data_IF_748141504837
#
_entry.id   IF_748141504837
#
_cell.length_a   1.000
_cell.length_b   1.000
_cell.length_c   1.000
_cell.angle_alpha   90.00
_cell.angle_beta   90.00
_cell.angle_gamma   90.00
#
_symmetry.space_group_name_H-M   'P 1'
#
loop_
_entity.id
_entity.type
_entity.pdbx_description
1 polymer ?
#
# COMPACT_ATOMS: atom_id res chain seq x y z
N UNK A 1 -5.70 -1.06 -12.34
CA UNK A 1 -4.96 -1.55 -12.97
C UNK A 1 -5.14 -2.90 -14.33
N UNK A 2 -4.10 -3.16 -14.79
CA UNK A 2 -5.15 -4.03 -16.20
C UNK A 2 -3.76 -5.28 -15.95
N UNK A 3 -3.82 -6.43 -16.60
CA UNK A 3 -3.15 -7.67 -16.71
C UNK A 3 -1.55 -7.19 -17.46
N UNK A 4 -1.97 -6.63 -18.49
CA UNK A 4 -1.05 -5.91 -19.07
C UNK A 4 0.24 -4.69 -18.46
N UNK A 5 -0.22 -3.63 -17.08
CA UNK A 5 0.65 -3.12 -16.11
C UNK A 5 1.02 -3.89 -15.27
N UNK A 6 1.04 -5.01 -14.78
CA UNK A 6 1.84 -6.23 -13.89
C UNK A 6 3.13 -6.45 -14.10
N UNK A 7 3.49 -6.17 -15.27
CA UNK A 7 5.20 -6.42 -15.18
C UNK A 7 5.44 -4.91 -14.97
N UNK A 8 5.17 -3.61 -15.20
CA UNK A 8 5.63 -2.71 -14.57
C UNK A 8 5.23 -2.24 -13.24
N UNK A 9 4.25 -3.03 -13.04
CA UNK A 9 3.66 -2.86 -11.25
C UNK A 9 4.87 -3.72 -10.22
N UNK A 10 5.42 -4.68 -10.95
CA UNK A 10 6.30 -5.74 -10.33
C UNK A 10 7.43 -4.88 -10.54
N UNK A 11 7.95 -4.11 -11.45
CA UNK A 11 9.23 -3.44 -11.61
C UNK A 11 9.54 -2.60 -10.53
N UNK A 12 8.34 -1.51 -10.37
CA UNK A 12 8.03 -0.44 -9.12
C UNK A 12 8.62 -1.40 -7.66
N UNK A 13 8.13 -2.75 -7.66
CA UNK A 13 7.94 -3.09 -6.10
C UNK A 13 9.26 -3.32 -6.13
N UNK A 14 9.96 -4.32 -6.61
CA UNK A 14 11.42 -4.43 -6.88
C UNK A 14 12.37 -3.42 -6.39
N UNK A 15 11.93 -2.19 -6.50
CA UNK A 15 13.03 -1.30 -6.58
C UNK A 15 12.79 -0.91 -4.93
N UNK A 16 11.51 -0.66 -4.40
CA UNK A 16 11.34 0.35 -3.19
C UNK A 16 11.21 -0.79 -1.90
N UNK A 17 11.21 -2.34 -2.37
CA UNK A 17 10.66 -3.26 -1.29
C UNK A 17 11.96 -4.23 -0.72
N UNK A 18 12.29 -4.41 0.19
CA UNK A 18 13.41 -5.50 0.24
C UNK A 18 12.84 -6.61 0.37
N UNK A 19 11.36 -7.43 0.15
CA UNK A 19 11.16 -8.97 -0.21
C UNK A 19 9.89 -8.05 -0.95
N UNK A 20 10.23 -8.28 -2.36
CA UNK A 20 8.76 -7.85 -3.40
C UNK A 20 7.63 -8.65 -3.83
N UNK A 21 6.49 -8.48 -3.59
CA UNK A 21 5.98 -9.30 -4.51
C UNK A 21 6.36 -9.52 -6.35
N UNK A 22 5.85 -10.58 -6.70
CA UNK A 22 6.85 -11.03 -7.66
C UNK A 22 5.19 -10.77 -9.04
N UNK A 23 5.56 -10.45 -10.95
CA UNK A 23 4.82 -10.06 -11.35
C UNK A 23 3.13 -11.35 -11.38
N UNK A 24 3.30 -12.74 -10.84
CA UNK A 24 2.54 -13.15 -10.76
C UNK A 24 1.71 -13.03 -9.72
N UNK A 25 2.29 -12.31 -8.56
CA UNK A 25 1.60 -12.45 -7.34
C UNK A 25 0.10 -10.71 -7.23
N UNK A 26 1.03 -10.28 -8.10
CA UNK A 26 0.08 -9.08 -8.37
C UNK A 26 -0.71 -9.28 -9.74
N UNK A 27 -0.60 -10.53 -10.64
CA UNK A 27 -1.49 -11.20 -11.60
C UNK A 27 -2.88 -11.80 -10.76
N UNK A 28 -2.50 -12.68 -9.75
CA UNK A 28 -3.65 -13.37 -8.50
C UNK A 28 -4.32 -12.63 -8.11
N UNK A 29 -3.84 -11.23 -7.34
CA UNK A 29 -4.44 -9.92 -6.96
C UNK A 29 -5.52 -9.80 -7.76
N UNK A 30 -5.23 -9.60 -9.36
CA UNK A 30 -6.39 -9.26 -10.16
C UNK A 30 -7.43 -10.13 -10.10
N UNK A 31 -6.85 -11.72 -9.85
CA UNK A 31 -8.07 -12.89 -10.59
C UNK A 31 -8.87 -12.85 -8.87
N UNK A 32 -8.57 -12.36 -7.64
CA UNK A 32 -9.02 -12.14 -6.81
C UNK A 32 -9.83 -11.50 -6.29
N UNK A 33 -10.41 -10.25 -7.34
CA UNK A 33 -10.90 -9.70 -7.46
C UNK A 33 -10.85 -8.09 -6.64
N UNK A 34 -9.46 -8.37 -5.75
CA UNK A 34 -8.97 -6.84 -5.45
C UNK A 34 -8.69 -5.69 -6.29
N UNK A 35 -8.96 -4.74 -5.23
CA UNK A 35 -9.42 -2.74 -6.20
C UNK A 35 -7.25 -2.89 -6.03
N UNK A 36 -7.11 -3.29 -7.43
CA UNK A 36 -5.71 -2.56 -7.97
C UNK A 36 -5.88 -1.36 -8.64
N UNK A 37 -5.08 -0.50 -8.28
CA UNK A 37 -5.33 1.01 -9.12
C UNK A 37 -3.83 1.01 -9.40
N UNK A 38 -3.64 1.75 -9.97
CA UNK A 38 -2.02 2.76 -10.79
C UNK A 38 -2.48 3.93 -11.62
N UNK A 39 -1.52 4.61 -11.12
CA UNK A 39 -1.10 5.50 -11.64
C UNK A 39 -0.01 6.09 -13.17
N UNK A 40 -0.41 6.93 -13.66
CA UNK A 40 0.15 6.55 -14.98
C UNK A 40 1.05 8.25 -15.35
N UNK A 41 1.69 8.12 -16.17
CA UNK A 41 2.07 9.22 -16.61
C UNK A 41 2.38 8.81 -18.24
N UNK A 42 1.83 9.28 -19.07
CA UNK A 42 1.27 8.51 -20.31
C UNK A 42 1.07 7.27 -20.77
N UNK A 43 1.89 6.68 -21.09
CA UNK A 43 1.75 5.50 -21.01
C UNK A 43 2.72 4.89 -19.79
N UNK A 44 3.51 5.08 -19.15
CA UNK A 44 4.20 5.04 -18.34
C UNK A 44 3.54 4.54 -16.83
N UNK A 45 3.39 3.96 -16.26
CA UNK A 45 3.15 3.36 -14.92
C UNK A 45 4.06 3.94 -13.80
N UNK A 46 3.38 4.78 -12.79
CA UNK A 46 4.43 5.05 -11.84
C UNK A 46 4.25 5.00 -10.62
N UNK A 47 3.16 4.36 -10.19
CA UNK A 47 2.25 3.92 -8.69
C UNK A 47 1.49 2.75 -8.85
N UNK A 48 1.23 2.43 -7.81
CA UNK A 48 -0.37 1.21 -7.57
C UNK A 48 -0.38 0.94 -6.32
N UNK A 49 -1.59 0.90 -5.94
CA UNK A 49 -2.07 0.59 -4.80
C UNK A 49 -2.94 -0.44 -4.91
N UNK A 50 -2.86 -1.31 -3.99
CA UNK A 50 -3.87 -2.89 -4.13
C UNK A 50 -4.70 -3.09 -2.81
N UNK A 51 -6.04 -2.77 -2.71
CA UNK A 51 -6.61 -2.76 -1.46
C UNK A 51 -7.80 -4.43 -1.55
N UNK A 52 -7.80 -4.84 -0.79
CA UNK A 52 -8.78 -5.98 -0.32
C UNK A 52 -9.69 -5.96 0.68
N UNK A 53 -10.83 -5.42 -0.39
CA UNK A 53 -12.13 -5.01 0.47
C UNK A 53 -12.75 -6.85 1.22
N UNK A 54 -13.10 -6.73 2.57
CA UNK A 54 -13.24 -7.78 2.98
C UNK A 54 -14.75 -7.51 4.26
N UNK A 55 -16.16 -7.50 3.34
CA UNK A 55 -17.44 -6.98 4.06
C UNK A 55 -17.77 -5.28 3.76
N UNK A 56 -17.55 -4.75 5.07
CA UNK A 56 -17.26 -3.16 5.24
C UNK A 56 -16.32 -2.70 5.33
N UNK A 57 -15.40 -3.51 5.30
CA UNK A 57 -13.78 -3.06 5.99
C UNK A 57 -12.78 -3.23 4.59
N UNK A 58 -11.41 -2.86 4.47
CA UNK A 58 -10.41 -3.05 3.56
C UNK A 58 -8.92 -3.08 3.96
N UNK A 59 -8.52 -3.96 3.48
CA UNK A 59 -6.98 -4.17 3.94
C UNK A 59 -6.13 -3.37 2.98
N UNK A 60 -5.12 -2.53 3.02
CA UNK A 60 -4.52 -1.92 2.02
C UNK A 60 -3.27 -2.91 1.86
N UNK A 61 -3.09 -3.56 0.78
CA UNK A 61 -1.75 -4.81 0.99
C UNK A 61 -0.87 -4.02 0.69
N UNK A 62 -0.67 -3.43 -0.36
CA UNK A 62 0.68 -2.79 -0.83
C UNK A 62 0.31 -1.05 -1.53
N UNK A 63 0.95 -0.87 -1.36
CA UNK A 63 0.88 0.81 -2.15
C UNK A 63 2.80 1.03 -2.52
N UNK A 64 3.02 1.73 -3.67
CA UNK A 64 4.27 2.19 -3.95
C UNK A 64 4.50 3.47 -5.04
N UNK A 65 5.17 4.27 -4.94
CA UNK A 65 5.43 5.03 -6.22
C UNK A 65 7.37 5.06 -6.71
N UNK A 66 7.24 4.84 -8.24
CA UNK A 66 7.75 5.01 -8.54
C UNK A 66 9.53 6.24 -8.40
N UNK A 67 10.44 5.29 -7.63
CA UNK A 67 11.42 6.04 -6.92
C UNK A 67 11.46 7.61 -7.49
N UNK A 68 11.29 7.68 -9.01
CA UNK A 68 11.34 9.11 -9.73
C UNK A 68 10.55 9.96 -9.91
N UNK A 69 9.42 9.72 -9.37
CA UNK A 69 7.98 10.33 -8.56
C UNK A 69 7.81 10.60 -7.54
N UNK A 70 8.79 10.03 -6.47
CA UNK A 70 8.85 10.38 -4.98
C UNK A 70 8.94 11.78 -4.78
N UNK A 71 8.42 11.94 -3.81
CA UNK A 71 8.25 13.83 -3.34
C UNK A 71 7.29 14.50 -3.47
N UNK A 72 6.70 14.43 -5.09
CA UNK A 72 5.89 14.84 -5.73
C UNK A 72 4.28 15.56 -5.47
N UNK A 73 3.88 14.38 -4.25
CA UNK A 73 2.33 14.29 -4.18
C UNK A 73 1.63 13.42 -4.87
N UNK A 74 2.02 12.53 -5.53
CA UNK A 74 1.99 11.22 -6.39
C UNK A 74 1.19 9.98 -5.18
N UNK A 75 2.24 10.03 -3.98
CA UNK A 75 1.34 8.96 -3.18
C UNK A 75 0.40 9.15 -2.70
N UNK A 76 -0.05 10.67 -1.86
CA UNK A 76 -1.39 11.24 -1.19
C UNK A 76 -2.29 11.31 -2.05
N UNK A 77 -2.16 11.43 -3.81
CA UNK A 77 -3.15 11.69 -4.72
C UNK A 77 -3.75 10.15 -4.73
N UNK A 78 -2.90 8.87 -4.95
CA UNK A 78 -3.15 7.81 -5.57
C UNK A 78 -3.74 6.83 -4.26
N UNK A 79 -3.41 7.24 -3.14
CA UNK A 79 -3.99 6.81 -1.71
C UNK A 79 -5.67 7.50 -1.67
N UNK A 80 -5.65 8.50 -1.66
CA UNK A 80 -7.12 9.34 -1.53
C UNK A 80 -7.86 8.67 -3.12
N UNK A 81 -7.35 8.47 -4.19
CA UNK A 81 -8.27 8.17 -5.00
C UNK A 81 -8.47 6.62 -5.13
N UNK A 82 -7.55 6.05 -4.46
CA UNK A 82 -7.94 4.42 -4.09
C UNK A 82 -9.15 4.43 -2.87
N UNK A 83 -8.95 5.27 -2.19
CA UNK A 83 -9.96 4.99 -1.15
C UNK A 83 -11.40 5.36 -1.94
N UNK A 84 -11.22 6.16 -2.40
CA UNK A 84 -12.72 6.60 -3.30
C UNK A 84 -13.25 5.70 -3.27
N UNK A 85 -12.60 4.51 -4.21
CA UNK A 85 -12.90 3.76 -5.38
C UNK A 85 -13.42 2.20 -4.36
N UNK A 86 -13.22 2.26 -2.98
CA UNK A 86 -13.77 1.72 -1.95
C UNK A 86 -15.41 1.77 -1.71
N UNK A 87 -15.78 2.82 -2.14
CA UNK A 87 -17.25 3.59 -1.55
C UNK A 87 -17.34 3.57 -0.48
N UNK A 88 -18.81 4.31 -0.24
CA UNK A 88 -19.27 4.49 1.58
C UNK A 88 -19.52 3.10 2.07
N UNK A 89 -19.62 2.42 1.50
CA UNK A 89 -20.14 0.98 2.42
C UNK A 89 -18.83 0.74 3.00
N UNK A 90 -17.56 0.84 2.75
CA UNK A 90 -16.39 1.05 3.37
C UNK A 90 -15.96 1.49 4.89
N UNK A 91 -16.03 1.03 5.63
CA UNK A 91 -15.93 2.33 6.86
C UNK A 91 -14.92 2.09 7.79
N UNK A 92 -13.84 0.92 7.60
CA UNK A 92 -12.73 0.93 7.92
C UNK A 92 -11.47 0.46 7.28
N UNK A 93 -10.50 0.98 6.76
CA UNK A 93 -9.27 0.61 6.15
C UNK A 93 -7.80 0.26 7.22
N UNK A 94 -7.32 -0.98 7.06
CA UNK A 94 -6.48 -0.86 7.69
C UNK A 94 -5.41 -1.72 6.62
N UNK A 95 -4.23 -0.98 7.89
CA UNK A 95 -2.52 -1.77 7.00
C UNK A 95 -1.38 -1.81 7.74
N UNK A 96 -0.20 -2.45 7.75
CA UNK A 96 0.79 -2.36 8.20
C UNK A 96 1.72 -2.22 7.39
N UNK A 97 2.37 -1.50 8.03
CA UNK A 97 3.81 -0.93 7.00
C UNK A 97 5.18 -0.97 7.94
N UNK A 98 6.48 -1.27 7.64
CA UNK A 98 7.66 -1.14 7.98
C UNK A 98 7.31 -0.06 9.03
N UNK A 99 8.30 -0.43 10.07
CA UNK A 99 8.53 0.69 11.47
C UNK A 99 9.61 1.65 10.79
N UNK A 100 10.28 1.36 10.14
CA UNK A 100 11.22 1.77 9.19
C UNK A 100 11.12 3.34 7.97
N UNK A 101 9.83 2.90 7.77
CA UNK A 101 9.55 3.31 6.20
C UNK A 101 8.65 5.14 6.68
N UNK A 102 9.24 5.91 7.25
CA UNK A 102 8.95 6.90 7.73
C UNK A 102 8.25 7.95 6.91
N UNK A 103 8.24 8.27 5.23
CA UNK A 103 7.66 8.36 4.83
C UNK A 103 6.45 7.90 4.77
N UNK A 104 6.03 6.50 4.34
CA UNK A 104 4.90 6.12 4.35
C UNK A 104 3.76 5.93 5.32
N UNK A 105 4.22 6.11 6.57
CA UNK A 105 3.78 6.03 7.72
C UNK A 105 3.35 8.06 7.85
N UNK A 106 4.39 8.70 7.40
CA UNK A 106 3.59 10.10 7.37
C UNK A 106 2.60 10.03 6.52
N UNK A 107 2.41 9.83 5.29
CA UNK A 107 1.75 9.48 4.49
C UNK A 107 0.13 9.32 5.17
N UNK A 108 0.57 8.27 5.49
CA UNK A 108 -1.17 7.00 6.32
C UNK A 108 -1.03 8.21 7.35
N UNK A 109 -0.66 8.88 8.18
CA UNK A 109 -1.17 9.93 9.06
C UNK A 109 -1.55 11.31 8.48
N UNK A 110 -1.20 11.74 7.99
CA UNK A 110 -1.73 12.99 6.70
C UNK A 110 -3.01 12.43 6.39
N UNK A 111 -3.48 11.18 5.87
CA UNK A 111 -4.63 11.16 5.38
C UNK A 111 -5.76 10.55 6.22
N UNK A 112 -5.28 10.58 7.59
CA UNK A 112 -6.52 10.03 9.13
C UNK A 112 -6.00 8.81 9.28
N UNK A 113 -5.06 8.03 9.35
CA UNK A 113 -4.63 6.92 9.63
C UNK A 113 -3.84 7.25 10.90
N UNK A 114 -4.13 6.40 11.69
CA UNK A 114 -3.27 6.61 13.25
C UNK A 114 -2.93 4.93 13.48
N UNK A 115 -1.77 5.06 14.38
CA UNK A 115 -1.71 3.55 15.20
C UNK A 115 -2.56 3.10 15.78
N UNK A 116 -2.71 1.81 15.60
CA UNK A 116 -2.72 0.82 16.59
C UNK A 116 -2.25 0.16 17.33
N UNK A 117 -0.96 -0.25 16.60
CA UNK A 117 -0.40 -1.32 17.75
C UNK A 117 0.98 -1.69 16.90
N UNK A 118 1.85 -2.15 17.19
CA UNK A 118 3.17 -2.78 17.06
C UNK A 118 3.23 -4.72 16.66
N UNK A 119 3.83 -5.20 15.37
CA UNK A 119 3.92 -6.59 15.11
C UNK A 119 5.46 -6.70 15.45
N UNK A 120 5.80 -7.13 16.62
CA UNK A 120 7.60 -7.12 16.55
C UNK A 120 8.12 -8.35 15.72
N UNK A 121 9.12 -8.06 15.22
CA UNK A 121 10.08 -8.82 14.43
C UNK A 121 8.91 -9.49 12.95
N UNK A 122 8.01 -8.44 12.33
CA UNK A 122 7.22 -9.34 11.39
C UNK A 122 7.91 -9.08 9.97
N UNK A 123 8.38 -8.29 9.42
CA UNK A 123 9.17 -7.99 8.04
C UNK A 123 10.70 -8.41 8.01
N UNK A 124 10.89 -9.00 6.83
CA UNK A 124 12.34 -9.67 6.49
C UNK A 124 12.91 -8.18 6.46
N UNK A 125 14.34 -8.31 6.98
CA UNK A 125 15.07 -7.08 6.89
C UNK A 125 16.69 -7.60 6.42
N UNK A 126 17.19 -6.42 5.74
CA UNK A 126 18.20 -6.49 5.52
C UNK A 126 19.36 -6.10 6.39
N UNK A 127 20.21 -7.12 6.55
CA UNK A 127 20.96 -7.76 8.06
C UNK A 127 22.04 -6.25 8.31
N UNK A 128 22.12 -5.92 6.81
CA UNK A 128 23.27 -4.51 6.96
C UNK A 128 22.85 -3.06 7.54
N UNK A 129 21.36 -3.39 7.83
CA UNK A 129 20.67 -2.32 7.88
C UNK A 129 20.06 -2.47 9.11
N UNK A 130 19.38 -3.91 9.84
CA UNK A 130 19.43 -4.36 10.80
C UNK A 130 19.92 -5.81 11.11
N UNK A 131 20.67 -5.46 11.88
CA UNK A 131 21.49 -7.00 12.66
C UNK A 131 20.57 -7.95 12.71
N UNK A 132 19.48 -7.90 13.12
CA UNK A 132 18.60 -9.12 13.30
C UNK A 132 18.06 -9.68 12.78
N UNK A 133 18.38 -8.91 11.29
CA UNK A 133 17.46 -9.50 9.88
C UNK A 133 16.17 -9.35 9.72
N UNK A 134 15.21 -9.21 10.90
CA UNK A 134 13.73 -8.70 10.82
C UNK A 134 13.81 -6.92 11.37
N UNK A 135 12.68 -6.67 11.04
CA UNK A 135 12.09 -5.81 11.43
C UNK A 135 10.40 -5.43 12.09
N UNK A 136 9.74 -4.52 12.75
CA UNK A 136 8.91 -4.57 13.39
C UNK A 136 7.57 -3.98 12.35
N UNK A 137 6.48 -4.36 12.26
CA UNK A 137 5.22 -3.57 11.33
C UNK A 137 4.70 -2.62 12.53
N UNK A 138 4.28 -1.14 11.75
CA UNK A 138 3.24 -0.53 12.41
C UNK A 138 2.01 -0.90 11.78
N UNK A 139 0.97 -1.24 13.00
CA UNK A 139 -0.17 -1.44 12.59
C UNK A 139 -1.36 -0.08 12.62
N UNK A 140 -1.42 0.16 11.30
CA UNK A 140 -2.71 1.43 11.15
C UNK A 140 -4.23 1.46 11.26
N UNK A 141 -4.71 2.08 11.28
CA UNK A 141 -6.50 2.22 10.88
C UNK A 141 -6.79 3.34 10.90
N UNK A 142 -7.68 3.82 9.58
CA UNK A 142 -8.51 5.06 9.07
C UNK A 142 -9.79 4.28 9.17
N UNK A 143 -10.62 5.51 10.09
CA UNK A 143 -12.24 5.30 10.12
C UNK A 143 -12.68 6.28 9.21
N UNK A 144 -13.63 5.33 8.53
CA UNK A 144 -14.66 6.33 7.23
C UNK A 144 -15.94 6.34 7.84
N UNK A 145 -16.78 7.60 7.25
CA UNK A 145 -17.96 7.51 7.74
C UNK A 145 -18.08 7.63 9.25
N UNK A 146 -19.67 7.81 9.56
CA UNK A 146 -20.41 8.02 10.54
C UNK A 146 -20.98 6.68 11.23
N UNK A 147 -20.96 5.52 11.45
CA UNK A 147 -21.55 4.52 11.63
C UNK A 147 -22.90 4.62 11.77
N UNK A 148 -23.01 5.32 13.21
CA UNK A 148 -24.39 6.39 13.21
C UNK A 148 -24.87 7.68 12.64
N UNK A 149 -24.16 7.68 11.70
CA UNK A 149 -25.13 8.96 10.71
C UNK A 149 -26.53 8.08 9.94
#
# INVERSE_FOLDING_TARGET
MLLADTAQVAAIERQVEYHPWSERQFQESLENGQRCTVMVDGEQVIGFCILQPVLDEANLLLMAIDPKYQGQGCGLALLEASLELLGDGCVMVFLEVRGSNTPAISLYEKVGFHQMGIRKNYYPADRAVVASGKEDAVLMALTRGNPFA
#
